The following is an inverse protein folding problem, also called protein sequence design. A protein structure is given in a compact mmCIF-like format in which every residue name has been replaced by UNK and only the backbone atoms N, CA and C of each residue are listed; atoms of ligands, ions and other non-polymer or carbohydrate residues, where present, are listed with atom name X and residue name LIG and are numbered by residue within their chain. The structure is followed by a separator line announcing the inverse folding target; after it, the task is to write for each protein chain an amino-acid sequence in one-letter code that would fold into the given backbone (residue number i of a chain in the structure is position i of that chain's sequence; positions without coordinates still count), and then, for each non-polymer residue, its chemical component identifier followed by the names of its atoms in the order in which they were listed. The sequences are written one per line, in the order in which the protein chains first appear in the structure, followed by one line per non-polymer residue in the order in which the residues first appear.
data_IF_131884175529
#
_entry.id   IF_131884175529
#
_cell.length_a   1.000
_cell.length_b   1.000
_cell.length_c   1.000
_cell.angle_alpha   90.00
_cell.angle_beta   90.00
_cell.angle_gamma   90.00
#
_symmetry.space_group_name_H-M   'P 1'
#
loop_
_entity.id
_entity.type
_entity.pdbx_description
1 polymer ?
#
# COMPACT_ATOMS: atom_id res chain seq x y z
N UNK A 1 -109.77 -22.42 14.80
CA UNK A 1 -110.68 -21.31 15.62
C UNK A 1 -109.95 -21.16 16.75
N UNK A 2 -110.04 -19.86 17.12
CA UNK A 2 -109.48 -19.40 18.77
C UNK A 2 -108.01 -19.17 18.90
N UNK A 3 -107.84 -17.65 18.20
CA UNK A 3 -107.51 -16.77 18.85
C UNK A 3 -106.30 -17.02 19.80
N UNK A 4 -105.30 -16.47 20.51
CA UNK A 4 -104.90 -15.23 21.87
C UNK A 4 -103.23 -15.28 21.48
N UNK A 5 -102.73 -13.96 20.69
CA UNK A 5 -102.90 -12.91 21.41
C UNK A 5 -101.71 -12.89 22.65
N UNK A 6 -100.74 -11.86 22.69
CA UNK A 6 -99.66 -11.22 23.31
C UNK A 6 -98.93 -11.60 24.14
N UNK A 7 -97.66 -11.72 24.22
CA UNK A 7 -96.93 -10.13 24.46
C UNK A 7 -95.73 -9.85 24.54
N UNK A 8 -95.29 -8.50 24.17
CA UNK A 8 -93.97 -8.20 23.95
C UNK A 8 -93.64 -7.85 24.84
N UNK A 9 -92.44 -8.14 25.46
CA UNK A 9 -91.27 -7.83 26.42
C UNK A 9 -90.24 -7.45 25.99
N UNK A 10 -90.04 -6.12 25.93
CA UNK A 10 -88.91 -5.38 25.43
C UNK A 10 -87.63 -5.65 26.61
N UNK A 11 -86.73 -6.38 26.43
CA UNK A 11 -85.76 -6.31 27.52
C UNK A 11 -84.28 -5.36 26.95
N UNK A 12 -83.98 -3.99 27.13
CA UNK A 12 -82.93 -3.59 27.16
C UNK A 12 -81.64 -4.20 27.43
N UNK A 13 -81.12 -5.21 27.04
CA UNK A 13 -79.58 -5.55 27.25
C UNK A 13 -78.49 -4.76 27.18
N UNK A 14 -78.45 -3.86 27.94
CA UNK A 14 -76.70 -3.33 27.50
C UNK A 14 -75.67 -3.82 27.43
N UNK A 15 -75.24 -3.72 26.00
CA UNK A 15 -73.89 -4.50 26.12
C UNK A 15 -73.13 -4.00 26.56
N UNK A 16 -72.35 -3.61 27.23
CA UNK A 16 -70.96 -3.16 27.17
C UNK A 16 -69.61 -3.83 26.64
N UNK A 17 -69.53 -3.34 25.30
CA UNK A 17 -68.35 -3.79 24.80
C UNK A 17 -66.96 -3.06 25.38
N UNK A 18 -66.76 -3.87 26.71
CA UNK A 18 -65.31 -4.19 26.48
C UNK A 18 -64.05 -3.87 25.57
N UNK A 19 -63.44 -2.80 24.51
CA UNK A 19 -62.72 -2.71 23.79
C UNK A 19 -61.48 -2.71 24.57
N UNK A 20 -61.11 -4.14 24.68
CA UNK A 20 -59.40 -4.41 25.53
C UNK A 20 -58.69 -4.33 23.84
N UNK A 21 -58.15 -3.19 24.11
CA UNK A 21 -57.04 -2.98 23.13
C UNK A 21 -55.85 -3.67 23.19
N UNK A 22 -55.74 -4.81 22.52
CA UNK A 22 -54.45 -5.36 22.48
C UNK A 22 -53.93 -4.46 21.57
N UNK A 23 -52.66 -3.28 22.34
CA UNK A 23 -51.82 -2.87 21.55
C UNK A 23 -51.04 -4.29 22.00
N UNK A 24 -50.97 -4.54 20.38
CA UNK A 24 -49.61 -5.23 20.46
C UNK A 24 -48.67 -4.47 19.59
N UNK A 25 -48.00 -4.16 21.16
CA UNK A 25 -46.66 -3.63 20.77
C UNK A 25 -45.71 -5.12 19.65
N UNK A 26 -45.68 -4.19 18.18
CA UNK A 26 -44.77 -4.42 17.41
C UNK A 26 -42.97 -4.32 18.25
N UNK A 27 -43.14 -5.29 18.93
CA UNK A 27 -41.30 -6.10 19.35
C UNK A 27 -40.85 -5.52 17.82
N UNK A 28 -40.17 -4.48 16.87
CA UNK A 28 -39.29 -4.64 15.94
C UNK A 28 -38.34 -5.80 16.95
N UNK A 29 -38.43 -6.90 16.60
CA UNK A 29 -37.23 -7.57 16.79
C UNK A 29 -35.84 -6.96 16.14
N UNK A 30 -35.60 -5.65 16.61
CA UNK A 30 -34.06 -5.17 16.01
C UNK A 30 -33.10 -6.75 15.87
N UNK A 31 -33.37 -6.84 14.24
CA UNK A 31 -32.91 -7.93 13.26
C UNK A 31 -31.50 -7.65 13.30
N UNK A 32 -30.65 -8.70 14.60
CA UNK A 32 -29.44 -7.88 15.07
C UNK A 32 -28.50 -8.29 13.60
N UNK A 33 -27.44 -6.86 13.27
CA UNK A 33 -27.53 -6.92 11.97
C UNK A 33 -26.25 -8.19 11.69
N UNK A 34 -26.09 -8.69 10.69
CA UNK A 34 -25.46 -9.34 10.47
C UNK A 34 -23.49 -9.00 10.76
N UNK A 35 -22.98 -9.48 11.17
CA UNK A 35 -21.31 -9.19 11.55
C UNK A 35 -20.90 -8.67 10.42
N UNK A 36 -20.23 -7.35 10.62
CA UNK A 36 -19.46 -7.16 9.70
C UNK A 36 -18.02 -7.97 9.11
N UNK A 37 -17.33 -8.03 7.62
CA UNK A 37 -18.32 -7.73 6.42
C UNK A 37 -19.76 -8.35 5.73
N UNK A 38 -20.90 -7.65 5.34
CA UNK A 38 -21.96 -7.89 5.29
C UNK A 38 -21.71 -8.15 3.18
N UNK A 39 -20.36 -7.43 2.60
CA UNK A 39 -20.71 -7.78 1.35
C UNK A 39 -19.50 -7.40 0.75
N UNK A 40 -19.11 -7.74 -0.62
CA UNK A 40 -17.84 -7.52 -0.98
C UNK A 40 -17.11 -6.59 -0.60
N UNK A 41 -15.85 -6.73 -0.17
CA UNK A 41 -14.87 -6.14 -0.27
C UNK A 41 -13.79 -5.81 -1.27
N UNK A 42 -13.72 -4.79 -1.82
CA UNK A 42 -12.99 -4.51 -2.93
C UNK A 42 -11.88 -4.29 -2.70
N UNK A 43 -10.63 -4.74 -2.83
CA UNK A 43 -9.06 -4.85 -2.40
C UNK A 43 -8.27 -3.76 -3.76
N UNK A 44 -7.67 -3.04 -3.78
CA UNK A 44 -7.65 -1.95 -4.79
C UNK A 44 -5.69 -2.15 -4.49
N UNK A 45 -5.40 -2.32 -6.01
CA UNK A 45 -4.05 -2.45 -5.96
C UNK A 45 -3.30 -0.85 -6.69
N UNK A 46 -2.33 0.05 -6.36
CA UNK A 46 -1.93 0.66 -6.86
C UNK A 46 -1.35 0.98 -8.15
N UNK A 47 -0.60 -0.26 -8.43
CA UNK A 47 -0.03 -0.48 -9.90
C UNK A 47 -0.36 -1.55 -10.94
N UNK A 48 0.06 -1.90 -11.68
CA UNK A 48 -0.16 -2.58 -12.28
C UNK A 48 -0.49 -4.01 -11.77
N UNK A 49 -0.75 -4.84 -13.09
CA UNK A 49 -1.15 -6.62 -12.51
C UNK A 49 0.66 -6.70 -13.05
N UNK A 50 0.75 -7.83 -11.68
CA UNK A 50 1.77 -8.21 -11.55
C UNK A 50 2.84 -7.53 -10.86
N UNK A 51 2.56 -6.62 -10.33
CA UNK A 51 3.51 -5.49 -9.60
C UNK A 51 3.94 -6.31 -8.08
N UNK A 52 4.44 -5.36 -7.73
CA UNK A 52 4.84 -5.99 -5.77
C UNK A 52 4.00 -5.86 -5.34
N UNK A 53 2.79 -4.59 -5.44
CA UNK A 53 1.36 -4.30 -4.52
C UNK A 53 0.78 -5.23 -5.09
N UNK A 54 0.60 -5.60 -6.30
CA UNK A 54 -0.69 -6.51 -7.22
C UNK A 54 -0.21 -7.80 -6.31
N UNK A 55 0.57 -8.56 -6.12
CA UNK A 55 1.33 -9.74 -6.06
C UNK A 55 0.70 -9.89 -4.64
N UNK A 56 0.72 -8.95 -3.53
CA UNK A 56 1.21 -8.94 -2.19
C UNK A 56 -0.72 -8.65 -2.23
N UNK A 57 -1.06 -7.80 -2.60
CA UNK A 57 -2.64 -7.88 -2.47
C UNK A 57 -3.34 -9.18 -2.35
N UNK A 58 -3.18 -9.67 -3.51
CA UNK A 58 -3.92 -11.10 -4.14
C UNK A 58 -3.31 -12.39 -3.21
N UNK A 59 -2.33 -12.05 -2.92
CA UNK A 59 -1.81 -12.92 -1.87
C UNK A 59 -2.74 -12.62 -0.40
N UNK A 60 -2.47 -11.54 0.23
CA UNK A 60 -3.79 -11.25 1.56
C UNK A 60 -5.34 -11.82 0.85
N UNK A 61 -5.45 -11.77 -0.01
CA UNK A 61 -7.20 -11.92 -0.44
C UNK A 61 -7.14 -13.07 -0.33
N UNK A 62 -6.10 -13.99 -0.97
CA UNK A 62 -5.98 -15.62 -1.13
C UNK A 62 -6.28 -16.44 0.47
N UNK A 63 -4.57 -15.57 1.43
CA UNK A 63 -4.61 -16.20 2.53
C UNK A 63 -5.68 -15.94 3.29
N UNK A 64 -6.43 -15.30 3.57
CA UNK A 64 -7.71 -14.52 3.99
C UNK A 64 -8.88 -15.66 3.89
N UNK A 65 -9.11 -15.75 2.50
CA UNK A 65 -9.86 -16.95 2.13
C UNK A 65 -9.38 -18.32 2.44
N UNK A 66 -7.74 -18.64 2.35
CA UNK A 66 -8.00 -19.86 2.32
C UNK A 66 -7.95 -20.35 4.09
N UNK A 67 -7.73 -19.48 5.07
CA UNK A 67 -7.73 -19.40 6.53
C UNK A 67 -8.90 -19.38 7.23
N UNK A 68 -10.25 -19.31 6.07
CA UNK A 68 -11.51 -18.51 6.44
C UNK A 68 -11.94 -17.62 7.56
N UNK A 69 -10.60 -16.68 7.55
CA UNK A 69 -10.95 -15.37 8.01
C UNK A 69 -11.43 -14.24 7.69
N UNK A 70 -12.10 -14.35 6.39
CA UNK A 70 -12.96 -13.79 5.63
C UNK A 70 -13.71 -14.83 4.90
N UNK A 71 -15.33 -14.70 5.13
CA UNK A 71 -16.27 -15.65 4.31
C UNK A 71 -16.85 -14.93 3.17
N UNK A 72 -16.76 -13.47 2.78
CA UNK A 72 -17.06 -12.46 1.55
C UNK A 72 -15.90 -12.55 0.26
N UNK A 73 -16.57 -12.32 -0.69
CA UNK A 73 -15.58 -12.26 -1.67
C UNK A 73 -14.42 -11.22 -1.63
N UNK A 74 -13.34 -11.08 -2.10
CA UNK A 74 -12.38 -10.01 -2.29
C UNK A 74 -11.72 -9.43 -3.30
N UNK A 75 -12.54 -8.79 -4.65
CA UNK A 75 -11.98 -8.83 -5.71
C UNK A 75 -10.77 -7.65 -5.64
N UNK A 76 -10.23 -8.19 -6.32
CA UNK A 76 -8.64 -7.39 -6.49
C UNK A 76 -8.78 -6.50 -8.07
N UNK A 77 -8.96 -5.33 -8.04
CA UNK A 77 -8.81 -4.18 -9.00
C UNK A 77 -7.14 -3.70 -9.05
N UNK A 78 -6.65 -3.54 -10.44
CA UNK A 78 -5.57 -2.66 -10.17
C UNK A 78 -6.34 -1.32 -11.03
N UNK A 79 -5.47 0.20 -9.90
CA UNK A 79 -5.66 1.76 -10.83
C UNK A 79 -3.64 1.95 -10.74
N UNK A 80 -3.43 1.45 -11.77
CA UNK A 80 -1.94 2.78 -11.80
C UNK A 80 -1.73 3.90 -12.04
N UNK A 81 -1.04 4.59 -11.93
CA UNK A 81 -1.06 5.88 -12.30
C UNK A 81 -0.33 6.77 -11.64
N UNK A 82 0.46 8.14 -11.44
CA UNK A 82 1.12 8.78 -10.52
C UNK A 82 1.26 8.39 -9.86
N UNK A 83 2.43 7.25 -9.71
CA UNK A 83 2.88 7.05 -8.34
C UNK A 83 1.70 5.92 -7.49
N UNK A 84 0.69 6.12 -7.55
CA UNK A 84 -0.32 5.66 -6.98
C UNK A 84 -1.47 6.65 -6.41
N UNK A 85 -1.22 7.82 -7.20
CA UNK A 85 -2.39 8.99 -6.73
C UNK A 85 -3.77 8.65 -7.45
N UNK A 86 -3.24 7.66 -8.44
CA UNK A 86 -4.98 7.70 -9.11
C UNK A 86 -6.12 6.55 -7.80
N UNK A 87 -4.97 5.77 -7.77
CA UNK A 87 -5.46 5.17 -6.41
C UNK A 87 -6.24 4.84 -5.36
N UNK A 88 -5.33 6.59 -4.75
CA UNK A 88 -5.66 7.37 -3.76
C UNK A 88 -6.94 8.02 -3.97
N UNK A 89 -6.85 8.65 -4.69
CA UNK A 89 -7.79 9.68 -5.49
C UNK A 89 -9.53 8.88 -5.44
N UNK A 90 -9.09 7.56 -5.74
CA UNK A 90 -10.41 6.50 -5.65
C UNK A 90 -10.86 6.09 -4.38
N UNK A 91 -9.85 5.70 -3.40
CA UNK A 91 -10.09 5.68 -1.87
C UNK A 91 -10.79 6.97 -1.39
N UNK A 92 -9.99 8.04 -1.67
CA UNK A 92 -10.76 9.39 -1.20
C UNK A 92 -12.14 9.52 -1.38
N UNK A 93 -12.68 9.63 -2.46
CA UNK A 93 -14.04 9.57 -3.52
C UNK A 93 -14.78 8.03 -2.40
N UNK A 94 -14.42 7.61 -1.90
CA UNK A 94 -15.01 6.25 -0.65
C UNK A 94 -14.86 6.84 0.62
N UNK A 95 -14.38 8.21 1.24
CA UNK A 95 -14.67 8.59 2.52
C UNK A 95 -16.04 7.79 3.16
N UNK A 96 -15.50 7.47 4.18
CA UNK A 96 -16.92 6.75 4.81
C UNK A 96 -17.35 5.32 4.74
N UNK A 97 -16.43 5.03 3.73
CA UNK A 97 -17.08 3.66 3.20
C UNK A 97 -16.74 2.48 3.71
N UNK A 98 -17.18 1.06 3.94
CA UNK A 98 -16.62 0.39 4.73
C UNK A 98 -16.16 -1.35 3.66
N UNK A 99 -16.44 -1.18 2.67
CA UNK A 99 -16.34 -1.96 1.42
C UNK A 99 -15.22 -1.79 -0.06
N UNK A 100 -14.28 -0.92 0.77
CA UNK A 100 -13.08 -0.63 -0.28
C UNK A 100 -11.80 -0.61 1.14
N UNK A 101 -10.73 -1.48 0.36
CA UNK A 101 -9.62 -1.25 1.03
C UNK A 101 -8.12 -1.09 -0.26
N UNK A 102 -7.00 -0.54 0.21
CA UNK A 102 -6.19 -0.63 -0.30
C UNK A 102 -5.34 -0.99 -0.04
N UNK A 103 -3.74 -1.66 -1.34
CA UNK A 103 -2.44 -1.71 -0.07
C UNK A 103 -1.92 -0.67 -1.17
N UNK A 104 -0.55 0.37 -0.02
CA UNK A 104 -0.04 1.76 -0.11
C UNK A 104 1.37 0.82 -0.03
N UNK A 105 2.61 1.89 -0.58
CA UNK A 105 4.23 1.30 0.04
C UNK A 105 4.37 2.84 -0.55
N UNK A 106 5.62 3.00 -0.35
CA UNK A 106 6.70 4.20 -0.02
C UNK A 106 6.43 5.28 -0.63
N UNK A 107 5.86 5.15 -2.32
CA UNK A 107 5.23 6.50 -3.10
C UNK A 107 4.13 7.21 -2.80
N UNK A 108 2.94 6.51 -1.96
CA UNK A 108 1.78 7.25 -1.19
C UNK A 108 2.72 8.14 0.03
N UNK A 109 3.58 8.17 0.53
CA UNK A 109 4.32 9.42 1.03
C UNK A 109 4.82 10.15 0.03
N UNK A 110 5.67 9.98 -1.09
CA UNK A 110 6.21 10.74 -1.47
C UNK A 110 5.42 11.47 -2.42
N UNK A 111 4.42 10.94 -2.94
CA UNK A 111 3.38 11.83 -4.31
C UNK A 111 2.87 12.77 -3.59
N UNK A 112 2.64 13.24 -2.40
CA UNK A 112 2.46 14.28 -2.32
C UNK A 112 3.10 15.30 -1.61
N UNK A 113 4.63 15.04 -1.09
CA UNK A 113 5.58 15.27 -0.57
C UNK A 113 6.51 15.98 -2.03
N UNK A 114 6.47 15.41 -3.03
CA UNK A 114 7.16 15.62 -4.29
C UNK A 114 5.82 16.52 -5.44
N UNK A 115 5.00 16.59 -5.34
CA UNK A 115 3.78 17.50 -5.57
C UNK A 115 2.88 16.53 -6.79
N UNK A 116 3.00 15.42 -7.11
CA UNK A 116 2.44 14.76 -7.93
C UNK A 116 1.18 14.73 -7.31
N UNK A 117 0.38 14.80 -6.14
CA UNK A 117 -1.12 15.03 -5.53
C UNK A 117 -1.39 16.01 -4.63
N UNK A 118 -2.31 16.44 -4.35
CA UNK A 118 -2.44 17.24 -3.64
C UNK A 118 -3.24 16.52 -2.29
N UNK A 119 -3.34 15.44 -2.43
CA UNK A 119 -4.18 14.43 -1.55
C UNK A 119 -2.89 13.91 -0.41
N UNK A 120 -2.92 13.96 0.75
CA UNK A 120 -1.60 12.94 1.63
C UNK A 120 -2.53 11.45 1.94
N UNK A 121 -1.71 10.61 2.41
CA UNK A 121 -2.31 9.85 3.38
C UNK A 121 -2.75 10.00 4.66
N UNK A 122 -2.31 10.96 4.89
CA UNK A 122 -2.65 11.74 6.67
C UNK A 122 -3.78 11.89 6.36
N UNK A 123 -4.38 12.76 5.16
CA UNK A 123 -5.76 13.45 5.24
C UNK A 123 -6.93 13.21 4.68
N UNK A 124 -6.94 11.70 3.78
CA UNK A 124 -7.44 11.04 3.04
C UNK A 124 -7.55 9.37 3.21
N UNK A 125 -6.75 9.49 4.14
CA UNK A 125 -7.12 7.61 4.43
C UNK A 125 -7.21 7.27 5.80
N UNK A 126 -7.35 5.99 5.85
CA UNK A 126 -6.85 5.95 7.31
C UNK A 126 -6.02 4.14 7.18
N UNK A 127 -4.65 4.21 7.60
CA UNK A 127 -4.04 3.57 8.00
C UNK A 127 -4.21 2.19 8.89
N UNK A 128 -4.42 1.30 8.61
CA UNK A 128 -4.72 -0.17 9.34
C UNK A 128 -3.21 -1.19 9.70
N UNK A 129 -2.93 -1.54 8.84
CA UNK A 129 -1.56 -2.42 9.30
C UNK A 129 -0.31 -2.38 7.75
N UNK A 130 0.84 -2.49 8.29
CA UNK A 130 1.83 -2.76 7.88
C UNK A 130 1.82 -4.42 7.90
N UNK A 131 2.14 -5.10 6.65
CA UNK A 131 2.27 -6.69 6.79
C UNK A 131 3.34 -7.17 6.19
N UNK A 132 4.30 -6.30 5.51
CA UNK A 132 5.53 -7.10 5.15
C UNK A 132 6.71 -5.74 4.91
N UNK A 133 8.20 -6.16 5.12
CA UNK A 133 9.32 -5.41 4.39
C UNK A 133 9.52 -5.99 3.47
N UNK A 134 9.45 -5.74 1.83
CA UNK A 134 10.22 -5.73 0.31
C UNK A 134 11.72 -5.07 0.69
N UNK A 135 12.77 -5.04 -0.36
CA UNK A 135 13.58 -4.15 -0.21
C UNK A 135 13.92 -4.18 -1.79
N UNK A 136 14.57 -2.83 -1.83
CA UNK A 136 15.18 -2.65 -3.24
C UNK A 136 16.53 -3.26 -3.42
N UNK A 137 17.02 -3.15 -4.70
CA UNK A 137 18.47 -3.50 -4.94
C UNK A 137 18.90 -2.76 -6.11
N UNK A 138 20.36 -2.70 -6.33
CA UNK A 138 20.98 -1.87 -7.74
C UNK A 138 21.10 -2.86 -8.13
N UNK A 139 21.60 -2.86 -9.28
CA UNK A 139 21.59 -3.69 -10.25
C UNK A 139 22.16 -3.15 -11.73
N UNK A 140 22.94 -3.77 -12.43
CA UNK A 140 23.82 -3.52 -13.59
C UNK A 140 23.64 -4.95 -14.29
N UNK A 141 24.07 -4.47 -15.89
CA UNK A 141 24.41 -5.26 -16.93
C UNK A 141 25.56 -6.30 -16.44
N UNK A 142 24.78 -7.46 -16.89
CA UNK A 142 26.16 -8.70 -16.53
C UNK A 142 27.84 -7.80 -17.25
N UNK A 143 27.60 -7.19 -18.32
CA UNK A 143 29.12 -6.34 -18.89
C UNK A 143 29.03 -5.60 -18.55
N UNK A 144 29.00 -4.82 -17.37
CA UNK A 144 28.70 -3.90 -16.83
C UNK A 144 30.80 -3.76 -16.31
N UNK A 145 31.40 -2.56 -16.04
CA UNK A 145 33.03 -2.33 -15.16
C UNK A 145 32.57 -2.39 -14.15
N UNK A 146 31.37 -1.91 -13.37
CA UNK A 146 30.78 -2.08 -11.92
C UNK A 146 30.66 -3.73 -11.19
N UNK A 147 31.71 -3.56 -10.20
CA UNK A 147 31.64 -5.28 -9.96
C UNK A 147 30.70 -4.97 -8.47
N UNK A 148 30.89 -4.26 -7.80
CA UNK A 148 29.90 -3.10 -6.51
C UNK A 148 29.80 -2.30 -6.71
N UNK A 149 28.95 -1.91 -5.24
CA UNK A 149 28.04 -0.73 -5.29
C UNK A 149 29.22 0.38 -4.63
N UNK A 150 30.63 0.01 -4.24
CA UNK A 150 31.51 0.79 -4.08
C UNK A 150 31.90 1.58 -5.22
N UNK A 151 31.93 0.73 -6.18
CA UNK A 151 32.33 1.54 -7.34
C UNK A 151 32.10 2.24 -7.86
N UNK A 152 30.57 2.28 -7.80
CA UNK A 152 29.40 2.96 -8.10
C UNK A 152 29.24 4.57 -7.63
N UNK A 153 29.82 4.56 -6.12
CA UNK A 153 29.65 5.76 -5.38
C UNK A 153 30.78 5.97 -5.41
N UNK A 154 32.14 6.11 -5.93
CA UNK A 154 33.74 6.44 -6.38
C UNK A 154 33.38 6.62 -7.37
N UNK A 155 32.51 6.54 -8.51
CA UNK A 155 32.49 7.10 -9.59
C UNK A 155 31.35 8.29 -9.18
N UNK A 156 30.40 8.71 -8.58
CA UNK A 156 29.28 9.72 -8.28
C UNK A 156 29.78 10.25 -7.25
N UNK A 157 31.46 10.29 -6.43
CA UNK A 157 32.21 11.40 -5.70
C UNK A 157 32.73 11.92 -5.98
N UNK A 158 33.49 11.27 -7.26
CA UNK A 158 34.01 12.22 -8.14
C UNK A 158 33.32 13.10 -9.28
N UNK A 159 32.54 12.48 -9.84
CA UNK A 159 31.63 13.17 -10.97
C UNK A 159 30.35 12.66 -10.44
N UNK A 160 28.92 13.64 -9.76
CA UNK A 160 27.52 13.10 -9.72
C UNK A 160 26.57 12.54 -10.84
N UNK A 161 27.30 13.53 -11.74
CA UNK A 161 26.68 13.05 -13.60
C UNK A 161 27.61 11.91 -13.84
N UNK A 162 28.45 11.46 -13.98
CA UNK A 162 28.95 10.22 -14.55
C UNK A 162 28.01 8.92 -14.47
N UNK A 163 27.15 8.84 -13.56
CA UNK A 163 26.49 7.30 -13.68
C UNK A 163 25.05 7.87 -14.07
N UNK A 164 24.33 7.10 -15.04
CA UNK A 164 22.96 7.19 -15.20
C UNK A 164 22.64 6.16 -14.46
N UNK A 165 21.34 6.58 -13.77
CA UNK A 165 20.41 6.28 -13.03
C UNK A 165 18.96 6.04 -13.84
N UNK A 166 18.79 4.78 -13.83
CA UNK A 166 17.02 4.20 -13.67
C UNK A 166 16.42 3.65 -12.70
N UNK A 167 15.21 4.06 -12.74
CA UNK A 167 14.11 3.00 -11.76
C UNK A 167 12.83 3.19 -12.37
N UNK A 168 11.74 2.25 -12.05
CA UNK A 168 10.39 1.89 -12.63
C UNK A 168 9.96 3.20 -12.09
N UNK A 169 10.36 4.06 -11.44
CA UNK A 169 9.32 4.89 -10.56
C UNK A 169 9.60 6.33 -11.33
N UNK A 170 9.19 7.40 -10.85
CA UNK A 170 9.15 8.86 -11.24
C UNK A 170 10.04 9.38 -10.39
N UNK A 171 10.62 10.37 -10.58
CA UNK A 171 11.69 11.55 -10.63
C UNK A 171 10.59 11.71 -8.98
N UNK A 172 11.64 11.32 -8.08
CA UNK A 172 11.78 12.29 -6.35
C UNK A 172 10.50 11.10 -5.88
N UNK A 173 10.30 9.98 -6.66
CA UNK A 173 9.87 8.58 -6.39
C UNK A 173 10.25 7.63 -5.69
N UNK A 174 10.10 6.54 -4.98
CA UNK A 174 10.78 5.32 -4.68
C UNK A 174 11.89 4.91 -4.84
N UNK A 175 12.04 4.75 -6.14
CA UNK A 175 13.75 4.27 -6.45
C UNK A 175 14.55 5.23 -6.70
N UNK A 176 14.22 6.69 -6.58
CA UNK A 176 15.18 7.65 -6.86
C UNK A 176 15.27 7.39 -5.74
N UNK A 177 14.69 8.07 -4.43
CA UNK A 177 14.70 8.61 -3.21
C UNK A 177 15.47 7.43 -2.61
N UNK A 178 15.40 5.90 -2.61
CA UNK A 178 15.98 4.65 -2.39
C UNK A 178 17.94 5.06 -2.86
N UNK A 179 17.84 5.43 -3.90
CA UNK A 179 19.25 5.71 -4.25
C UNK A 179 19.96 6.45 -3.72
N UNK A 180 18.84 8.07 -3.80
CA UNK A 180 19.66 8.88 -3.06
C UNK A 180 19.97 8.77 -1.68
N UNK A 181 19.60 8.21 -0.79
CA UNK A 181 19.52 7.58 0.70
C UNK A 181 20.71 6.83 0.66
N UNK A 182 20.84 5.97 0.31
CA UNK A 182 21.93 5.81 -0.07
C UNK A 182 23.37 5.85 -0.59
N UNK A 183 23.35 6.78 -1.81
CA UNK A 183 24.16 7.92 -2.38
C UNK A 183 24.88 9.21 -0.88
N UNK A 184 23.53 9.65 -0.49
CA UNK A 184 23.89 10.61 0.50
C UNK A 184 24.99 9.87 1.77
N UNK A 185 24.21 8.26 2.40
CA UNK A 185 24.86 7.90 3.55
C UNK A 185 26.48 7.29 2.74
N UNK A 186 26.65 7.27 1.80
CA UNK A 186 28.01 6.81 0.84
C UNK A 186 28.62 8.06 0.89
N UNK A 187 28.13 9.12 1.33
CA UNK A 187 29.19 10.39 1.19
C UNK A 187 29.28 11.42 0.26
N UNK A 188 28.61 10.82 -0.86
CA UNK A 188 27.86 11.41 -2.19
C UNK A 188 27.35 13.24 -1.92
N UNK A 189 28.22 14.17 -2.32
CA UNK A 189 27.57 15.32 -2.29
C UNK A 189 26.86 15.58 -3.48
N UNK A 190 26.18 16.40 -3.81
CA UNK A 190 25.30 17.12 -4.69
C UNK A 190 24.48 16.43 -5.48
N UNK A 191 23.75 15.53 -4.25
CA UNK A 191 22.75 14.81 -4.96
C UNK A 191 21.77 14.77 -6.03
N UNK A 192 21.55 16.15 -6.33
CA UNK A 192 21.01 16.98 -7.22
C UNK A 192 21.33 16.92 -8.41
N UNK A 193 22.93 16.23 -8.50
CA UNK A 193 23.51 16.16 -9.70
C UNK A 193 23.31 15.04 -10.06
N UNK A 194 22.68 14.16 -9.64
CA UNK A 194 23.15 12.54 -9.96
C UNK A 194 21.90 13.06 -10.98
N UNK A 195 22.15 11.65 -12.14
CA UNK A 195 21.36 11.72 -13.40
C UNK A 195 20.23 10.77 -12.71
N UNK A 196 19.10 10.71 -12.61
CA UNK A 196 18.08 9.99 -12.76
C UNK A 196 16.74 9.78 -13.70
N UNK A 197 16.81 8.52 -14.64
CA UNK A 197 15.33 8.35 -15.64
C UNK A 197 14.52 7.29 -15.11
N UNK A 198 12.92 8.16 -14.82
CA UNK A 198 12.34 7.38 -14.24
C UNK A 198 11.61 6.53 -15.98
N UNK A 199 11.08 4.93 -15.89
CA UNK A 199 10.45 4.40 -16.58
C UNK A 199 9.14 3.45 -16.40
N UNK A 200 8.19 4.76 -16.07
CA UNK A 200 7.09 4.02 -15.29
C UNK A 200 6.07 3.15 -16.39
N UNK A 201 6.45 2.72 -17.30
CA UNK A 201 6.05 1.76 -18.71
C UNK A 201 6.53 0.58 -18.44
N UNK A 202 7.66 0.46 -17.42
CA UNK A 202 8.57 -1.01 -17.10
C UNK A 202 9.78 -1.29 -17.77
N UNK A 203 9.82 -0.45 -18.78
CA UNK A 203 11.08 -0.79 -19.67
C UNK A 203 12.57 -0.29 -19.25
N UNK A 204 12.79 -0.43 -18.21
CA UNK A 204 13.57 0.19 -17.42
C UNK A 204 15.00 -0.88 -17.63
N UNK A 205 14.29 -2.26 -17.61
CA UNK A 205 15.66 -3.34 -17.72
C UNK A 205 16.05 -3.43 -18.86
N UNK A 206 15.35 -3.18 -20.33
CA UNK A 206 15.85 -3.08 -21.49
C UNK A 206 16.26 -2.04 -21.81
N UNK A 207 16.19 -0.89 -21.27
CA UNK A 207 17.16 0.74 -20.92
C UNK A 207 18.69 0.53 -20.43
N UNK A 208 18.51 -0.88 -19.48
CA UNK A 208 20.16 -1.11 -18.91
C UNK A 208 20.92 -2.07 -19.62
N UNK A 209 19.87 -2.91 -20.10
CA UNK A 209 20.49 -4.03 -21.18
C UNK A 209 21.01 -3.14 -22.66
N UNK A 210 20.49 -2.30 -22.86
CA UNK A 210 20.55 -1.43 -24.36
C UNK A 210 21.68 -0.02 -23.71
N UNK A 211 22.13 -0.18 -22.73
CA UNK A 211 23.46 0.50 -22.29
C UNK A 211 22.85 1.90 -22.23
N UNK A 212 21.66 1.95 -21.99
CA UNK A 212 20.85 3.73 -22.04
C UNK A 212 20.82 4.42 -20.37
N UNK A 213 21.18 3.40 -19.56
CA UNK A 213 21.39 3.62 -18.10
C UNK A 213 22.78 2.38 -17.90
N UNK A 214 22.87 2.92 -16.61
CA UNK A 214 24.69 2.27 -15.93
C UNK A 214 24.00 1.47 -15.15
N UNK A 215 22.75 1.93 -14.36
CA UNK A 215 22.71 0.66 -12.84
C UNK A 215 20.77 1.28 -12.62
N UNK A 216 20.56 0.60 -12.26
CA UNK A 216 19.16 0.15 -12.28
C UNK A 216 18.46 0.42 -10.36
N UNK A 217 18.26 1.52 -9.96
CA UNK A 217 17.16 1.09 -8.53
C UNK A 217 15.89 0.46 -8.74
N UNK A 218 15.68 -0.29 -8.01
CA UNK A 218 14.59 -0.92 -8.26
C UNK A 218 14.28 -2.22 -7.14
N UNK A 219 13.18 -2.76 -6.89
CA UNK A 219 12.52 -4.23 -6.11
C UNK A 219 13.41 -5.04 -6.48
N UNK A 220 13.61 -5.97 -5.76
CA UNK A 220 14.59 -7.49 -5.95
C UNK A 220 14.03 -8.44 -6.54
N UNK A 221 12.57 -8.11 -6.55
CA UNK A 221 11.67 -9.05 -7.24
C UNK A 221 11.14 -8.35 -8.80
N UNK A 222 11.65 -7.19 -8.97
CA UNK A 222 11.64 -6.83 -10.39
C UNK A 222 12.75 -7.07 -11.17
N UNK A 223 14.25 -7.33 -11.01
CA UNK A 223 15.05 -7.98 -11.49
C UNK A 223 15.52 -9.09 -11.65
N UNK A 224 14.38 -10.26 -10.67
CA UNK A 224 15.36 -11.41 -10.67
C UNK A 224 14.95 -12.21 -11.33
N UNK A 225 14.34 -11.72 -12.45
CA UNK A 225 14.22 -13.01 -14.09
C UNK A 225 15.62 -13.05 -15.42
N UNK A 226 15.92 -11.55 -14.93
CA UNK A 226 17.59 -11.33 -15.41
C UNK A 226 18.61 -11.04 -14.73
N UNK A 227 18.33 -11.46 -13.19
CA UNK A 227 19.56 -12.13 -12.37
C UNK A 227 19.61 -13.78 -12.80
N UNK A 228 18.53 -14.63 -12.84
CA UNK A 228 18.33 -16.08 -13.12
C UNK A 228 19.20 -16.31 -14.38
N UNK A 229 18.99 -15.54 -15.18
CA UNK A 229 19.17 -15.46 -17.24
C UNK A 229 20.57 -15.23 -17.11
N UNK A 230 21.42 -14.57 -15.87
CA UNK A 230 22.96 -14.12 -15.83
C UNK A 230 22.87 -12.54 -17.08
N UNK A 231 22.09 -12.05 -17.34
CA UNK A 231 21.92 -10.92 -17.80
C UNK A 231 22.20 -9.79 -17.05
N UNK A 232 21.68 -9.79 -15.22
CA UNK A 232 21.98 -8.50 -14.80
C UNK A 232 22.31 -9.34 -13.53
N UNK A 233 23.61 -8.24 -13.11
CA UNK A 233 23.92 -8.49 -11.75
C UNK A 233 23.76 -7.52 -10.23
N UNK A 234 23.18 -7.94 -9.37
CA UNK A 234 22.58 -6.94 -8.74
C UNK A 234 23.89 -7.11 -7.42
N UNK A 235 24.55 -5.44 -7.14
CA UNK A 235 25.25 -5.15 -6.77
C UNK A 235 25.25 -4.75 -5.01
N UNK A 236 24.06 -4.56 -4.67
CA UNK A 236 23.30 -4.72 -3.43
C UNK A 236 22.14 -4.83 -3.20
N UNK A 237 21.99 -4.80 -1.97
CA UNK A 237 20.19 -4.40 -1.99
C UNK A 237 20.42 -3.62 -0.16
N UNK A 238 18.97 -2.97 0.08
CA UNK A 238 18.81 -2.02 0.81
C UNK A 238 18.48 -2.84 2.40
N UNK A 239 18.18 -4.14 2.35
CA UNK A 239 18.28 -4.57 3.68
C UNK A 239 19.33 -4.70 4.93
N UNK A 240 19.12 -4.66 6.08
CA UNK A 240 19.91 -5.03 7.09
C UNK A 240 21.43 -6.07 6.85
N UNK A 241 20.72 -6.74 6.47
CA UNK A 241 21.01 -8.76 6.47
C UNK A 241 20.82 -8.86 5.35
N UNK A 242 21.40 -10.09 4.93
CA UNK A 242 20.97 -11.06 2.99
C UNK A 242 19.87 -11.63 4.22
N UNK A 243 19.02 -11.40 2.95
CA UNK A 243 17.25 -12.33 3.17
C UNK A 243 16.81 -13.07 1.71
N UNK A 244 15.70 -13.84 2.58
CA UNK A 244 15.12 -14.96 0.76
C UNK A 244 16.33 -16.29 1.52
N UNK A 245 15.99 -17.28 0.20
CA UNK A 245 16.77 -18.15 -0.20
C UNK A 245 17.75 -18.07 -1.44
N UNK A 246 18.19 -19.41 -1.60
CA UNK A 246 19.05 -19.37 -3.14
C UNK A 246 19.73 -17.79 -3.85
N UNK A 247 19.51 -17.12 -4.82
CA UNK A 247 20.45 -16.50 -5.42
C UNK A 247 19.96 -15.39 -4.72
N UNK A 248 19.06 -14.86 -3.70
CA UNK A 248 18.40 -13.58 -3.34
C UNK A 248 19.53 -13.66 -2.05
N UNK A 249 19.64 -14.87 -1.21
CA UNK A 249 20.43 -15.00 -0.17
C UNK A 249 21.94 -14.46 -0.50
N UNK A 250 22.61 -14.72 -0.99
CA UNK A 250 23.61 -14.34 -2.04
C UNK A 250 24.31 -13.10 -2.23
N UNK A 251 23.11 -11.97 -2.74
CA UNK A 251 23.10 -10.57 -2.93
C UNK A 251 23.94 -9.96 -1.42
N UNK A 252 24.73 -8.97 -1.94
CA UNK A 252 25.44 -8.59 -0.93
C UNK A 252 24.36 -6.98 -0.55
N UNK A 253 24.07 -6.88 1.17
CA UNK A 253 23.35 -5.81 1.58
C UNK A 253 24.31 -4.28 1.24
N UNK A 254 23.98 -2.91 1.34
CA UNK A 254 24.80 -2.13 1.27
C UNK A 254 25.77 -1.97 2.48
N UNK A 255 25.24 -2.24 3.79
CA UNK A 255 26.35 -2.27 5.02
C UNK A 255 26.68 -3.57 5.26
N UNK A 256 26.75 -4.45 4.10
CA UNK A 256 27.83 -5.43 3.99
C UNK A 256 29.47 -4.63 3.00
N UNK A 257 28.90 -3.73 2.68
CA UNK A 257 29.87 -3.17 1.40
C UNK A 257 30.28 -1.38 2.70
N UNK A 258 29.77 -1.73 3.60
CA UNK A 258 30.45 -0.44 4.59
C UNK A 258 29.54 1.18 4.15
N UNK A 259 28.21 0.80 3.15
CA UNK A 259 27.31 1.93 3.40
C UNK A 259 26.20 1.63 4.46
N UNK A 260 26.20 3.05 5.45
CA UNK A 260 25.19 2.55 6.41
C UNK A 260 23.70 3.10 6.05
N UNK A 261 22.93 2.45 4.95
CA UNK A 261 21.88 2.50 4.60
C UNK A 261 21.12 1.52 4.22
N UNK A 262 19.53 1.54 4.60
CA UNK A 262 18.84 0.86 4.47
C UNK A 262 17.60 1.61 3.94
N UNK A 263 16.73 0.85 3.30
CA UNK A 263 15.77 0.88 2.50
C UNK A 263 14.70 0.16 2.58
N UNK A 264 13.25 0.37 3.28
CA UNK A 264 12.27 -0.71 3.44
C UNK A 264 11.07 -0.07 2.16
N UNK A 265 11.19 -1.12 1.49
CA UNK A 265 9.99 -1.05 0.46
C UNK A 265 8.36 -1.98 1.10
N UNK A 266 8.09 -1.60 2.33
CA UNK A 266 7.33 -1.70 3.25
C UNK A 266 5.83 -1.60 2.07
N UNK A 267 4.56 -2.45 2.91
CA UNK A 267 3.44 -2.55 2.13
C UNK A 267 2.43 -2.95 3.10
N UNK A 268 1.70 -1.78 3.22
CA UNK A 268 0.06 -1.70 4.49
C UNK A 268 -1.15 -1.68 3.57
N UNK A 269 -2.22 -1.79 4.44
CA UNK A 269 -3.51 -1.74 4.24
C UNK A 269 -4.05 -0.41 5.08
N UNK A 270 -4.80 0.70 3.58
CA UNK A 270 -5.29 1.42 4.21
C UNK A 270 -6.98 1.43 3.66
N UNK A 271 -7.47 1.84 4.41
CA UNK A 271 -9.22 2.20 4.31
C UNK A 271 -9.60 3.57 3.65
N UNK A 272 -10.16 4.10 3.44
CA UNK A 272 -10.78 5.54 3.02
C UNK A 272 -11.04 6.28 4.03
N UNK A 273 -10.75 7.57 4.10
CA UNK A 273 -11.06 8.32 5.40
C UNK A 273 -12.23 7.93 6.14
N UNK A 274 -12.19 8.17 7.54
CA UNK A 274 -14.00 8.36 8.02
C UNK A 274 -14.23 6.66 8.03
N UNK A 275 -13.46 6.16 7.96
CA UNK A 275 -13.82 4.20 7.77
C UNK A 275 -14.83 3.86 9.19
N UNK A 276 -15.62 3.67 9.07
CA UNK A 276 -16.50 3.49 10.35
C UNK A 276 -16.01 2.28 11.41
N UNK A 277 -15.73 2.57 12.91
CA UNK A 277 -15.21 1.66 13.60
C UNK A 277 -15.13 0.54 13.64
N UNK A 278 -16.31 -0.25 13.47
CA UNK A 278 -17.16 -1.43 13.23
C UNK A 278 -15.91 -2.40 12.54
N UNK A 279 -15.95 -1.67 11.08
CA UNK A 279 -15.05 -2.05 9.46
C UNK A 279 -13.49 -1.86 10.06
N UNK A 280 -13.13 -1.03 10.75
CA UNK A 280 -11.75 -0.87 11.01
C UNK A 280 -11.18 -1.82 12.27
N UNK A 281 -11.87 -1.88 13.41
CA UNK A 281 -11.78 -3.08 14.47
C UNK A 281 -11.66 -4.22 13.67
N UNK A 282 -12.52 -4.75 13.11
CA UNK A 282 -12.53 -6.27 12.19
C UNK A 282 -11.55 -6.32 11.68
N UNK A 283 -10.71 -5.37 10.66
CA UNK A 283 -9.66 -5.55 9.87
C UNK A 283 -8.67 -5.87 10.60
N UNK A 284 -8.06 -4.82 11.64
CA UNK A 284 -7.47 -4.80 12.59
C UNK A 284 -7.15 -6.20 12.61
N UNK A 285 -7.77 -6.34 13.62
CA UNK A 285 -8.01 -7.80 14.11
C UNK A 285 -7.53 -8.91 12.78
N UNK A 286 -8.33 -9.16 11.89
CA UNK A 286 -8.17 -9.65 10.77
C UNK A 286 -6.74 -9.84 10.14
N UNK A 287 -6.42 -8.99 10.05
CA UNK A 287 -5.01 -8.81 9.62
C UNK A 287 -3.88 -8.95 11.00
N UNK A 288 -3.90 -8.94 12.22
CA UNK A 288 -3.35 -9.18 13.33
C UNK A 288 -3.36 -10.64 13.35
N UNK A 289 -4.41 -11.23 13.11
CA UNK A 289 -4.73 -12.47 12.71
C UNK A 289 -3.77 -13.47 11.26
N UNK A 290 -4.20 -12.71 10.21
CA UNK A 290 -3.46 -13.26 9.15
C UNK A 290 -2.07 -13.64 9.76
N UNK A 291 -1.19 -12.56 9.88
CA UNK A 291 -0.10 -12.77 10.08
C UNK A 291 0.39 -13.73 10.60
N UNK A 292 -0.18 -14.25 12.10
CA UNK A 292 -0.09 -15.44 12.65
C UNK A 292 -0.32 -16.86 11.87
N UNK A 293 -0.93 -16.67 10.71
CA UNK A 293 -0.90 -17.90 10.09
C UNK A 293 -0.08 -18.71 9.70
N UNK A 294 0.43 -20.00 9.26
CA UNK A 294 1.25 -20.99 8.43
C UNK A 294 1.21 -20.51 6.78
N UNK A 295 -0.12 -19.95 6.30
CA UNK A 295 -0.35 -19.62 4.92
C UNK A 295 0.43 -18.62 4.43
N UNK A 296 0.35 -17.62 5.71
CA UNK A 296 1.11 -15.63 5.47
C UNK A 296 2.57 -16.70 5.69
N UNK A 297 2.96 -17.31 6.26
CA UNK A 297 4.44 -17.66 6.53
C UNK A 297 5.35 -17.79 5.59
N UNK A 298 4.44 -18.86 5.05
CA UNK A 298 5.11 -19.92 3.62
C UNK A 298 5.18 -18.56 2.63
N UNK A 299 3.84 -17.89 2.23
CA UNK A 299 3.88 -17.11 1.37
C UNK A 299 5.33 -15.73 1.59
N UNK A 300 5.48 -15.34 2.87
CA UNK A 300 6.60 -14.25 2.76
C UNK A 300 7.69 -14.71 2.54
N UNK A 301 8.03 -16.30 2.95
CA UNK A 301 9.25 -17.34 2.52
C UNK A 301 9.52 -17.08 1.15
N UNK A 302 8.32 -18.00 0.58
CA UNK A 302 8.01 -17.85 -0.91
C UNK A 302 8.55 -16.57 -2.05
N UNK A 303 8.23 -15.34 -1.37
CA UNK A 303 8.85 -14.43 -2.12
C UNK A 303 9.43 -13.66 -1.62
N UNK A 304 10.38 -14.08 -0.63
CA UNK A 304 11.79 -13.32 0.25
C UNK A 304 11.21 -12.11 0.91
N UNK A 305 9.88 -12.09 1.24
CA UNK A 305 9.30 -11.01 1.86
C UNK A 305 9.56 -11.50 3.86
N UNK A 306 10.12 -9.81 4.26
CA UNK A 306 10.17 -9.79 5.84
C UNK A 306 8.87 -9.58 6.58
N UNK A 307 8.41 -10.74 7.18
CA UNK A 307 7.32 -10.64 8.01
C UNK A 307 7.28 -9.27 8.92
N UNK A 308 6.86 -7.99 8.41
CA UNK A 308 7.25 -7.80 9.48
C UNK A 308 5.80 -6.33 9.79
N UNK A 309 5.22 -6.63 10.84
CA UNK A 309 3.74 -6.49 11.21
C UNK A 309 3.95 -5.33 11.92
N UNK A 310 3.25 -4.14 11.55
CA UNK A 310 2.97 -2.99 12.72
C UNK A 310 1.25 -3.04 12.55
N UNK A 311 1.14 -2.78 13.78
CA UNK A 311 -0.64 -2.50 14.03
C UNK A 311 -0.94 -0.90 13.73
N UNK A 312 -2.52 -0.54 13.82
CA UNK A 312 -2.07 0.81 13.41
C UNK A 312 -1.47 1.86 13.80
N UNK A 313 -1.77 2.19 15.14
CA UNK A 313 -0.84 3.08 15.69
C UNK A 313 0.42 2.90 15.96
N UNK A 314 0.88 1.85 15.54
CA UNK A 314 2.78 1.67 15.52
C UNK A 314 2.70 2.14 14.13
N UNK A 315 1.56 1.40 13.33
CA UNK A 315 2.18 1.94 11.68
C UNK A 315 1.98 3.44 11.17
N UNK A 316 0.82 4.31 11.82
CA UNK A 316 0.83 5.71 12.37
C UNK A 316 1.85 6.04 12.46
N UNK A 317 2.85 5.63 13.51
CA UNK A 317 3.82 6.19 14.22
C UNK A 317 4.99 6.29 12.65
N UNK A 318 5.22 4.78 12.00
CA UNK A 318 6.31 4.53 11.46
C UNK A 318 6.02 5.50 10.05
N UNK A 319 4.64 5.73 9.66
CA UNK A 319 4.56 6.29 8.47
C UNK A 319 4.95 7.90 8.44
N UNK A 320 4.53 8.68 9.42
CA UNK A 320 4.77 9.81 10.14
C UNK A 320 6.94 9.97 10.25
N UNK A 321 7.62 8.97 10.61
CA UNK A 321 8.46 8.84 10.57
C UNK A 321 9.55 9.13 9.28
N UNK A 322 8.87 8.11 8.68
CA UNK A 322 9.66 7.83 7.36
C UNK A 322 8.90 8.49 6.13
N UNK A 323 7.96 9.30 6.36
CA UNK A 323 7.87 10.75 5.49
C UNK A 323 8.65 11.78 5.88
N UNK A 324 9.28 12.48 7.32
CA UNK A 324 9.53 13.13 7.35
C UNK A 324 10.96 13.49 7.13
N UNK A 325 11.51 11.57 6.90
CA UNK A 325 13.12 11.43 6.21
C UNK A 325 13.04 11.92 4.70
N UNK A 326 11.82 11.21 4.34
CA UNK A 326 11.66 11.60 3.03
C UNK A 326 11.54 12.83 2.70
N UNK A 327 10.86 14.00 3.46
CA UNK A 327 10.65 15.49 3.15
C UNK A 327 11.82 15.78 2.99
N UNK A 328 13.34 15.24 4.22
CA UNK A 328 14.34 16.36 4.01
C UNK A 328 15.29 15.76 2.80
N UNK A 329 15.80 14.33 2.59
CA UNK A 329 16.26 14.21 1.55
C UNK A 329 15.49 14.86 -0.13
N UNK A 330 14.08 14.84 0.06
CA UNK A 330 13.61 15.31 -0.96
C UNK A 330 13.74 17.22 -1.04
N UNK A 331 14.05 17.63 -0.25
CA UNK A 331 14.34 19.31 0.22
C UNK A 331 15.73 19.45 0.18
N UNK A 332 16.82 18.40 -0.33
CA UNK A 332 18.17 18.63 -0.47
C UNK A 332 18.26 18.45 -1.86
N UNK A 333 17.58 18.00 -2.62
CA UNK A 333 17.53 17.64 -4.17
C UNK A 333 16.35 18.42 -4.73
N UNK A 334 16.04 19.48 -4.07
CA UNK A 334 15.35 20.36 -4.65
C UNK A 334 13.98 19.94 -5.33
N UNK A 335 13.53 19.05 -4.84
CA UNK A 335 12.13 18.32 -5.21
C UNK A 335 10.97 18.20 -4.56
N UNK A 336 11.20 18.69 -3.00
CA UNK A 336 10.38 19.08 -2.28
C UNK A 336 9.03 20.02 -2.68
N UNK A 337 7.99 19.69 -2.61
CA UNK A 337 6.93 20.65 -3.05
C UNK A 337 6.61 22.02 -1.84
N UNK A 338 6.67 22.89 -2.13
CA UNK A 338 6.02 23.86 -0.76
C UNK A 338 4.07 23.95 -1.00
N UNK A 339 3.91 23.89 0.65
CA UNK A 339 2.30 23.96 0.44
C UNK A 339 1.66 25.32 -0.23
N UNK A 340 2.85 26.49 -0.43
CA UNK A 340 2.34 27.59 -1.15
C UNK A 340 1.85 27.25 -2.69
N UNK A 341 2.94 26.36 -3.25
CA UNK A 341 2.44 25.92 -4.54
C UNK A 341 1.46 24.98 -4.99
N UNK A 342 0.69 24.37 -4.02
CA UNK A 342 -0.15 23.34 -4.00
C UNK A 342 -1.50 24.57 -4.27
N UNK A 343 -1.50 25.36 -3.69
CA UNK A 343 -2.62 26.83 -3.36
C UNK A 343 -2.66 27.51 -4.67
N UNK A 344 -1.47 27.79 -5.26
CA UNK A 344 -1.67 28.46 -6.65
C UNK A 344 -2.02 28.00 -7.86
N UNK A 345 -1.86 26.58 -7.55
CA UNK A 345 -2.37 25.63 -8.76
C UNK A 345 -3.78 25.10 -8.69
N UNK A 346 -4.09 25.28 -7.56
CA UNK A 346 -5.80 25.13 -7.53
C UNK A 346 -6.48 26.50 -7.58
N UNK A 347 -5.48 27.63 -7.68
CA UNK A 347 -6.79 28.86 -8.05
C UNK A 347 -6.55 29.38 -9.36
N UNK A 348 -5.74 28.45 -10.70
CA UNK A 348 -5.50 28.58 -11.91
C UNK A 348 -6.08 27.39 -13.13
N UNK A 349 -6.50 26.47 -11.97
CA UNK A 349 -7.29 25.57 -12.84
C UNK A 349 -8.59 25.30 -12.42
N UNK A 350 -9.16 26.68 -12.10
CA UNK A 350 -10.74 26.39 -11.79
C UNK A 350 -11.57 27.87 -12.68
#
# INVERSE_FOLDING_TARGET
MIRGKHLILLVSVLVLSLNSGCSRRQAESAEAASPYPRQSVELIAPAGVRSGSDLTLRSVARCLRDTDLVDVPLPVSNRPGNGGGIALDYLNEHTGADNVLAIFSPPVCLIHLNGSTPLSYQENTTPIAKLITDYGCFAVASNSPYQNLNQVIEALREDPASVRVGGTSSLGSMDHVQFLKVAQAAGVESLDQIQYTGFEDGRVLAQLLGGHVDIVSAGIGDVMGLVESGDVRVLGITAEQRVGSGIVAEMPTCIEQGIDATFYNWRGIFGPKDMPEESLEFWENTLAELVQTPEWADTCEKYGWDMDYLGREEFESFLADVSEEYAVLLEEVGLLESESSFRERTIDGS
#
